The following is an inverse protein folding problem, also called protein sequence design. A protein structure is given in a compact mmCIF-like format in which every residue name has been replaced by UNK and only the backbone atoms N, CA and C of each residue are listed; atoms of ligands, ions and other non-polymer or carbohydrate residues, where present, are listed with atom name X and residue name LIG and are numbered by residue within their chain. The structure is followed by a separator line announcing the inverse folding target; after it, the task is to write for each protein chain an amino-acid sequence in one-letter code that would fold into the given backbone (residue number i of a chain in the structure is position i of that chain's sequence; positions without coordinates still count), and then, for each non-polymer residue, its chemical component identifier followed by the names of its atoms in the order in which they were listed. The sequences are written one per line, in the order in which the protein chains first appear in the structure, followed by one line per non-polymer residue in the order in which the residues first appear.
data_IF_205669191613
#
_entry.id   IF_205669191613
#
_cell.length_a   1.000
_cell.length_b   1.000
_cell.length_c   1.000
_cell.angle_alpha   90.00
_cell.angle_beta   90.00
_cell.angle_gamma   90.00
#
_symmetry.space_group_name_H-M   'P 1'
#
loop_
_entity.id
_entity.type
_entity.pdbx_description
1 polymer ?
#
# COMPACT_ATOMS: atom_id res chain seq x y z
N UNK A 1 -4.31 -8.37 27.88
CA UNK A 1 -4.24 -9.58 27.00
C UNK A 1 -3.96 -8.83 25.84
N UNK A 2 -4.59 -7.74 25.15
CA UNK A 2 -4.92 -7.18 23.73
C UNK A 2 -3.39 -7.10 23.35
N UNK A 3 -2.91 -6.05 24.38
CA UNK A 3 -1.39 -5.44 24.49
C UNK A 3 -0.36 -6.58 24.39
N UNK A 4 -0.42 -7.64 24.10
CA UNK A 4 0.63 -8.29 24.51
C UNK A 4 0.69 -9.40 22.83
N UNK A 5 -0.86 -9.56 22.06
CA UNK A 5 -0.59 -9.82 21.14
C UNK A 5 -0.33 -9.03 19.90
N UNK A 6 -0.65 -7.78 20.20
CA UNK A 6 -0.34 -6.87 19.22
C UNK A 6 1.39 -6.05 19.79
N UNK A 7 1.78 -6.84 20.79
CA UNK A 7 2.91 -6.58 20.90
C UNK A 7 4.07 -7.65 20.26
N UNK A 8 3.56 -8.71 20.08
CA UNK A 8 3.43 -10.13 19.73
C UNK A 8 3.51 -10.32 17.82
N UNK A 9 1.87 -9.64 17.56
CA UNK A 9 2.29 -9.10 16.19
C UNK A 9 3.49 -8.06 15.74
N UNK A 10 3.31 -7.26 16.35
CA UNK A 10 4.68 -5.80 16.01
C UNK A 10 5.97 -6.77 16.16
N UNK A 11 6.41 -7.69 17.44
CA UNK A 11 7.74 -8.32 17.10
C UNK A 11 7.79 -9.28 15.84
N UNK A 12 6.76 -9.80 15.30
CA UNK A 12 6.92 -10.68 14.22
C UNK A 12 7.29 -10.04 12.82
N UNK A 13 6.76 -8.51 12.96
CA UNK A 13 7.33 -7.65 11.85
C UNK A 13 8.50 -6.86 12.56
N UNK A 14 9.62 -7.28 13.48
CA UNK A 14 10.90 -6.84 13.56
C UNK A 14 12.17 -7.28 12.62
N UNK A 15 11.55 -7.84 11.45
CA UNK A 15 12.09 -8.21 10.36
C UNK A 15 12.06 -7.00 9.26
N UNK A 16 13.08 -6.72 8.50
CA UNK A 16 12.72 -6.13 7.25
C UNK A 16 11.91 -5.74 6.22
N UNK A 17 10.55 -4.99 6.31
CA UNK A 17 9.57 -5.53 5.45
C UNK A 17 10.18 -6.12 4.11
N UNK A 18 9.15 -6.80 3.79
CA UNK A 18 9.50 -8.16 2.69
C UNK A 18 9.77 -7.28 1.04
N UNK A 19 10.25 -7.96 0.20
CA UNK A 19 10.76 -7.18 -1.00
C UNK A 19 9.31 -7.58 -1.84
N UNK A 20 8.91 -6.58 -2.59
CA UNK A 20 7.97 -7.27 -3.70
C UNK A 20 8.71 -7.60 -5.02
N UNK A 21 8.36 -9.14 -4.47
CA UNK A 21 8.98 -9.59 -6.14
C UNK A 21 8.01 -9.43 -8.16
N UNK A 22 6.51 -9.15 -7.28
CA UNK A 22 5.92 -8.66 -8.87
C UNK A 22 4.92 -9.71 -9.34
N UNK A 23 4.96 -10.96 -8.18
CA UNK A 23 4.10 -11.84 -8.52
C UNK A 23 2.75 -11.56 -8.17
N UNK A 24 1.56 -12.20 -8.67
CA UNK A 24 0.18 -12.10 -8.94
C UNK A 24 -0.66 -12.35 -7.67
N UNK A 25 0.20 -13.38 -6.54
CA UNK A 25 0.00 -13.52 -5.83
C UNK A 25 0.39 -12.60 -4.57
N UNK A 26 0.67 -11.72 -4.27
CA UNK A 26 1.62 -10.76 -4.09
C UNK A 26 0.28 -10.07 -3.50
N UNK A 27 0.37 -9.13 -2.39
CA UNK A 27 -0.91 -8.34 -1.93
C UNK A 27 0.02 -6.93 -1.72
N UNK A 28 -0.12 -6.17 -2.88
CA UNK A 28 0.76 -4.87 -3.41
C UNK A 28 0.07 -3.79 -2.26
N UNK A 29 -1.09 -3.69 -1.71
CA UNK A 29 -1.68 -2.46 -1.23
C UNK A 29 -1.32 -3.02 0.58
N UNK A 30 -0.78 -4.29 0.93
CA UNK A 30 -0.67 -4.40 1.93
C UNK A 30 0.85 -3.88 1.94
N UNK A 31 1.60 -4.22 0.80
CA UNK A 31 2.93 -4.01 0.76
C UNK A 31 3.42 -2.61 0.73
N UNK A 32 2.36 -1.86 0.12
CA UNK A 32 2.65 -0.30 0.29
C UNK A 32 2.52 0.17 1.47
N UNK A 33 1.54 0.05 2.07
CA UNK A 33 0.84 0.06 3.28
C UNK A 33 2.39 0.00 4.33
N UNK A 34 2.81 -1.49 4.72
CA UNK A 34 3.61 -1.55 5.48
C UNK A 34 5.26 -0.85 5.02
N UNK A 35 5.31 -0.56 3.82
CA UNK A 35 6.36 0.54 3.27
C UNK A 35 6.65 1.96 3.55
N UNK A 36 5.04 2.66 3.57
CA UNK A 36 4.29 3.81 4.21
C UNK A 36 4.73 3.88 5.72
N UNK A 37 4.56 2.76 6.50
CA UNK A 37 4.61 2.57 7.87
C UNK A 37 5.69 2.59 8.17
N UNK A 38 7.07 2.04 7.67
CA UNK A 38 8.37 1.29 7.76
C UNK A 38 9.25 3.01 7.78
N UNK A 39 8.46 3.81 6.38
CA UNK A 39 9.59 5.04 6.34
C UNK A 39 8.92 6.30 6.58
N UNK A 40 7.84 6.06 7.87
CA UNK A 40 6.81 7.17 8.27
C UNK A 40 7.57 8.39 9.04
N UNK A 41 8.97 8.27 9.15
CA UNK A 41 9.67 9.27 9.49
C UNK A 41 10.43 10.00 8.68
N UNK A 42 10.07 10.08 7.24
CA UNK A 42 10.46 10.25 6.22
C UNK A 42 9.27 10.75 5.16
N UNK A 43 8.51 11.87 6.11
CA UNK A 43 6.96 12.39 5.46
C UNK A 43 7.15 13.27 4.99
N UNK A 44 8.38 14.24 4.98
CA UNK A 44 8.51 15.60 4.18
C UNK A 44 9.17 15.20 2.94
N UNK A 45 10.00 13.67 2.69
CA UNK A 45 10.57 13.15 1.82
C UNK A 45 9.43 13.10 0.68
N UNK A 46 8.39 12.14 1.29
CA UNK A 46 7.48 11.35 0.66
C UNK A 46 6.47 12.57 0.12
N UNK A 47 5.83 13.97 0.48
CA UNK A 47 4.96 14.69 0.34
C UNK A 47 5.85 15.81 -0.73
N UNK A 48 7.46 15.21 -0.97
CA UNK A 48 7.96 16.16 -1.78
C UNK A 48 7.87 15.95 -3.57
N UNK A 49 7.86 16.83 -4.34
CA UNK A 49 7.63 16.58 -5.68
C UNK A 49 9.43 16.10 -6.28
N UNK A 50 9.57 15.50 -5.62
CA UNK A 50 11.03 14.89 -6.13
C UNK A 50 11.14 13.59 -5.95
N UNK A 51 12.04 12.62 -6.34
CA UNK A 51 12.55 11.56 -6.12
C UNK A 51 12.91 11.01 -4.76
N UNK A 52 13.37 11.51 -4.01
CA UNK A 52 14.23 11.02 -2.64
C UNK A 52 13.53 9.79 -2.20
N UNK A 53 12.00 9.95 -1.69
CA UNK A 53 11.44 8.95 -0.96
C UNK A 53 10.89 7.59 -2.13
N UNK A 54 11.06 8.07 -3.58
CA UNK A 54 11.00 6.33 -4.39
C UNK A 54 12.49 6.05 -4.38
N UNK A 55 13.60 6.73 -4.07
CA UNK A 55 14.77 6.20 -4.24
C UNK A 55 14.97 5.10 -3.14
N UNK A 56 14.22 5.75 -1.73
CA UNK A 56 14.95 5.23 -0.76
C UNK A 56 13.17 3.37 -0.16
N UNK A 57 12.73 3.49 -1.45
CA UNK A 57 11.80 2.37 -1.66
C UNK A 57 12.17 1.22 -2.52
N UNK A 58 13.33 2.11 -3.96
CA UNK A 58 13.17 0.97 -4.70
C UNK A 58 14.17 -0.06 -4.41
N UNK A 59 15.17 0.09 -2.75
CA UNK A 59 16.36 -1.67 -2.59
C UNK A 59 15.03 -2.24 -2.04
N UNK A 60 13.41 -2.23 -1.76
CA UNK A 60 12.69 -3.26 -1.45
C UNK A 60 11.90 -3.57 -2.77
N UNK A 61 12.19 -3.51 -3.80
CA UNK A 61 11.75 -4.03 -5.04
C UNK A 61 12.93 -5.40 -5.53
N UNK A 62 12.31 -6.24 -5.72
CA UNK A 62 12.87 -7.90 -6.30
C UNK A 62 12.51 -7.69 -7.50
N UNK A 63 13.22 -8.65 -8.22
CA UNK A 63 13.80 -8.95 -9.05
C UNK A 63 12.48 -8.39 -10.35
N UNK A 64 11.40 -8.49 -10.42
CA UNK A 64 10.63 -8.55 -11.71
C UNK A 64 9.99 -6.95 -11.34
N UNK A 65 9.57 -6.75 -9.53
CA UNK A 65 9.53 -4.95 -9.73
C UNK A 65 10.73 -4.06 -10.26
N UNK A 66 11.99 -4.65 -9.92
CA UNK A 66 12.78 -4.09 -10.25
C UNK A 66 13.38 -3.79 -11.81
N UNK A 67 13.06 -5.02 -12.19
CA UNK A 67 13.08 -4.54 -14.36
C UNK A 67 11.94 -3.65 -14.65
N UNK A 68 10.86 -3.71 -13.83
CA UNK A 68 9.78 -2.80 -14.77
C UNK A 68 10.19 -1.13 -14.20
N UNK A 69 10.33 -1.28 -12.63
CA UNK A 69 11.21 0.19 -12.34
C UNK A 69 11.99 0.73 -12.91
N UNK A 70 12.82 0.00 -13.67
CA UNK A 70 14.09 0.17 -14.56
C UNK A 70 13.30 0.85 -15.99
N UNK A 71 12.17 -0.28 -16.74
CA UNK A 71 11.28 0.27 -17.72
C UNK A 71 10.97 1.85 -17.60
N UNK A 72 10.29 2.11 -16.18
CA UNK A 72 9.10 2.99 -15.81
C UNK A 72 10.69 4.18 -15.87
N UNK A 73 11.84 3.90 -15.44
CA UNK A 73 12.78 5.02 -15.28
C UNK A 73 13.31 5.77 -17.00
N UNK A 74 12.99 4.58 -17.31
CA UNK A 74 13.14 4.92 -19.06
C UNK A 74 11.96 5.92 -19.75
N UNK A 75 10.84 5.22 -19.64
CA UNK A 75 9.49 5.96 -19.53
C UNK A 75 9.52 7.58 -19.50
N UNK A 76 10.00 7.68 -18.13
CA UNK A 76 10.10 9.04 -17.37
C UNK A 76 11.01 9.88 -18.04
N UNK A 77 11.94 9.55 -18.14
CA UNK A 77 13.56 10.03 -18.24
C UNK A 77 13.71 11.07 -17.20
N UNK A 78 13.70 12.50 -17.47
CA UNK A 78 13.65 13.25 -16.42
C UNK A 78 12.86 13.73 -15.19
N UNK A 79 11.66 13.58 -15.65
CA UNK A 79 10.59 13.35 -14.79
C UNK A 79 10.57 13.27 -13.48
N UNK A 80 10.96 13.80 -12.64
CA UNK A 80 10.57 13.35 -11.21
C UNK A 80 9.71 12.12 -10.99
N UNK A 81 10.16 11.47 -10.55
CA UNK A 81 9.37 9.90 -9.82
C UNK A 81 9.20 10.43 -8.63
N UNK A 82 7.93 10.93 -8.15
CA UNK A 82 7.22 11.59 -7.14
C UNK A 82 6.75 9.94 -7.01
N UNK A 83 6.82 10.22 -5.45
CA UNK A 83 6.23 9.18 -4.22
C UNK A 83 4.50 9.12 -5.09
N UNK A 84 3.64 9.47 -5.64
CA UNK A 84 2.32 9.79 -6.31
C UNK A 84 2.21 9.24 -7.71
N UNK A 85 3.33 9.60 -8.22
CA UNK A 85 3.41 8.53 -9.51
C UNK A 85 3.87 7.44 -9.23
N UNK A 86 4.70 6.99 -8.61
CA UNK A 86 5.05 5.58 -8.67
C UNK A 86 4.02 4.52 -8.16
N UNK A 87 3.51 5.17 -7.17
CA UNK A 87 1.82 4.06 -6.60
C UNK A 87 1.13 4.07 -7.40
N UNK A 88 0.52 5.38 -8.39
CA UNK A 88 -0.60 4.92 -9.28
C UNK A 88 0.62 4.20 -10.50
N UNK A 89 1.42 4.24 -11.43
CA UNK A 89 2.00 3.41 -12.18
C UNK A 89 2.48 1.61 -11.39
N UNK A 90 2.79 1.76 -10.03
CA UNK A 90 3.42 0.12 -9.70
C UNK A 90 1.78 -0.43 -9.48
N UNK A 91 0.56 0.17 -8.82
CA UNK A 91 -0.95 -0.13 -9.06
C UNK A 91 -1.15 -0.76 -10.73
N UNK A 92 -1.07 -0.09 -11.48
CA UNK A 92 -1.10 0.15 -12.63
C UNK A 92 -0.49 -1.43 -12.90
N UNK A 93 0.68 -1.64 -12.74
CA UNK A 93 1.19 -3.12 -13.12
C UNK A 93 1.28 -4.18 -12.17
N UNK A 94 0.78 -4.34 -10.90
CA UNK A 94 0.99 -5.15 -10.22
C UNK A 94 -0.46 -5.43 -8.95
N UNK A 95 -1.11 -4.63 -9.48
CA UNK A 95 -2.67 -4.44 -8.70
C UNK A 95 -3.17 -5.76 -9.34
N UNK A 96 -4.10 -6.47 -8.98
CA UNK A 96 -5.00 -7.54 -9.32
C UNK A 96 -5.89 -6.77 -10.44
N UNK A 97 -6.54 -7.10 -11.44
CA UNK A 97 -7.21 -6.66 -12.45
C UNK A 97 -8.64 -6.82 -12.00
N UNK A 98 -9.05 -7.67 -10.66
CA UNK A 98 -10.19 -7.50 -10.22
C UNK A 98 -10.19 -7.10 -8.88
N UNK A 99 -9.21 -6.40 -8.46
CA UNK A 99 -9.12 -5.88 -7.31
C UNK A 99 -10.23 -5.02 -6.27
N UNK A 100 -10.71 -4.13 -7.21
CA UNK A 100 -11.85 -3.01 -7.22
C UNK A 100 -13.14 -4.09 -7.06
N UNK A 101 -13.15 -5.13 -7.43
CA UNK A 101 -14.64 -5.70 -7.36
C UNK A 101 -14.06 -6.72 -6.30
N UNK A 102 -13.12 -7.77 -6.24
CA UNK A 102 -12.67 -8.20 -4.65
C UNK A 102 -12.78 -7.29 -3.71
N UNK A 103 -12.72 -5.87 -3.70
CA UNK A 103 -12.40 -4.86 -2.66
C UNK A 103 -13.87 -4.76 -2.05
N UNK A 104 -14.75 -4.41 -3.21
CA UNK A 104 -16.43 -4.36 -2.69
C UNK A 104 -17.00 -5.62 -2.31
N UNK A 105 -16.62 -6.90 -2.97
CA UNK A 105 -16.86 -7.78 -2.36
C UNK A 105 -16.69 -8.00 -1.06
N UNK A 106 -15.57 -7.77 -0.86
CA UNK A 106 -15.32 -7.94 0.98
C UNK A 106 -16.23 -7.37 1.90
N UNK A 107 -16.23 -5.85 1.26
CA UNK A 107 -17.28 -5.04 1.88
C UNK A 107 -18.45 -5.09 2.16
N UNK A 108 -19.14 -5.41 0.83
CA UNK A 108 -20.11 -6.07 1.06
C UNK A 108 -20.91 -7.34 1.84
N UNK A 109 -20.09 -8.12 1.93
CA UNK A 109 -19.57 -9.58 2.96
C UNK A 109 -19.07 -9.46 3.99
N UNK A 110 -18.98 -8.09 4.12
CA UNK A 110 -18.21 -7.90 6.03
C UNK A 110 -19.46 -7.62 6.90
N UNK A 111 -19.89 -8.63 7.99
CA UNK A 111 -20.62 -8.92 8.28
C UNK A 111 -20.18 -7.84 9.62
N UNK A 112 -21.02 -7.39 10.80
CA UNK A 112 -21.45 -6.79 11.74
C UNK A 112 -20.79 -8.38 13.21
N UNK A 113 -19.59 -8.38 12.58
CA UNK A 113 -18.60 -9.55 14.09
C UNK A 113 -18.18 -9.20 14.91
N UNK A 114 -18.66 -9.02 16.20
CA UNK A 114 -17.58 -8.72 17.68
C UNK A 114 -18.36 -7.06 17.58
N UNK A 115 -17.29 -5.96 18.16
CA UNK A 115 -17.61 -5.09 18.68
C UNK A 115 -17.71 -3.71 17.58
N UNK A 116 -18.53 -2.63 18.18
CA UNK A 116 -18.59 -1.68 16.95
C UNK A 116 -17.51 -1.00 16.49
N UNK A 117 -16.35 -1.00 17.11
CA UNK A 117 -15.28 -0.96 16.95
C UNK A 117 -14.06 -0.94 15.68
N UNK A 118 -14.18 -2.52 15.59
CA UNK A 118 -13.92 -3.40 15.00
C UNK A 118 -14.29 -3.39 13.80
N UNK A 119 -15.86 -3.29 13.71
CA UNK A 119 -16.04 -3.28 12.22
C UNK A 119 -15.92 -2.19 11.91
N UNK A 120 -16.04 -0.80 12.65
CA UNK A 120 -15.68 0.06 11.60
C UNK A 120 -13.88 0.33 10.72
N UNK A 121 -13.29 -0.05 12.27
CA UNK A 121 -11.62 -0.48 11.58
C UNK A 121 -11.78 -1.15 10.27
N UNK A 122 -12.43 -2.36 10.36
CA UNK A 122 -12.38 -3.27 8.85
C UNK A 122 -13.08 -2.55 7.47
N UNK A 123 -13.57 -1.49 7.78
CA UNK A 123 -14.59 -0.74 6.97
C UNK A 123 -13.41 0.21 6.55
N UNK A 124 -12.99 1.14 7.61
CA UNK A 124 -11.83 1.99 7.33
C UNK A 124 -11.05 1.46 5.81
N UNK A 125 -10.23 0.51 6.70
CA UNK A 125 -9.34 -0.39 6.38
C UNK A 125 -9.61 -0.45 4.63
N UNK A 126 -10.76 -1.23 4.40
CA UNK A 126 -10.88 -1.65 3.02
C UNK A 126 -11.29 -0.67 2.49
N UNK A 127 -11.95 0.67 2.78
CA UNK A 127 -12.14 1.94 2.26
C UNK A 127 -10.65 2.43 1.60
N UNK A 128 -9.75 2.77 2.66
CA UNK A 128 -8.55 3.35 2.69
C UNK A 128 -7.43 2.55 1.42
N UNK A 129 -8.24 1.48 0.97
CA UNK A 129 -7.62 0.35 -0.06
C UNK A 129 -8.17 0.81 -1.60
N UNK A 130 -9.76 1.41 -1.18
CA UNK A 130 -10.20 2.14 -2.61
C UNK A 130 -9.71 2.78 -3.58
N UNK A 131 -9.76 2.96 -4.88
CA UNK A 131 -9.18 3.79 -5.65
C UNK A 131 -10.41 5.03 -6.03
N UNK A 132 -11.74 4.37 -5.79
CA UNK A 132 -12.74 5.25 -5.72
C UNK A 132 -12.65 6.59 -5.03
N UNK A 133 -13.51 7.34 -5.42
CA UNK A 133 -13.73 8.81 -4.54
C UNK A 133 -14.48 8.30 -3.74
N UNK A 134 -14.43 8.10 -2.59
CA UNK A 134 -15.68 8.12 -1.22
C UNK A 134 -16.53 9.29 -1.21
N UNK A 135 -17.94 8.66 -1.76
CA UNK A 135 -19.14 9.70 -2.15
C UNK A 135 -18.69 10.48 -0.64
N UNK A 136 -19.37 12.00 -0.88
CA UNK A 136 -19.13 12.93 0.14
C UNK A 136 -19.92 12.44 1.77
N UNK A 137 -20.80 11.81 1.35
CA UNK A 137 -21.75 11.45 2.49
C UNK A 137 -20.99 10.54 3.80
N UNK A 138 -19.90 10.48 3.30
CA UNK A 138 -18.79 9.32 4.10
C UNK A 138 -17.56 10.51 4.66
N UNK A 139 -17.65 11.34 4.48
CA UNK A 139 -16.17 12.52 4.54
C UNK A 139 -16.56 13.19 6.04
N UNK A 140 -17.53 12.65 7.04
CA UNK A 140 -17.88 13.08 8.25
C UNK A 140 -16.90 12.88 9.68
#
# INVERSE_FOLDING_TARGET
MFEQQSRVARQKYKTYPPKLQGRADEDLELWLFAKVEHLNGYAVERDSCDFRFVDMVVPFLGPDAMSWYRELKNILGDRPRTWFLFIQQIRVRFRDTDFEFKLLSKLHDLQITGTQQEYTSKVLLLLSQSSLELPEMMKR
#
